data_IF_725961205052
#
_entry.id   IF_725961205052
#
_cell.length_a   1.000
_cell.length_b   1.000
_cell.length_c   1.000
_cell.angle_alpha   90.00
_cell.angle_beta   90.00
_cell.angle_gamma   90.00
#
_symmetry.space_group_name_H-M   'P 1'
#
loop_
_entity.id
_entity.type
_entity.pdbx_description
1 polymer ?
#
# COMPACT_ATOMS: atom_id res chain seq x y z
N UNK A 1 -11.53 17.17 7.68
CA UNK A 1 -10.95 15.53 7.35
C UNK A 1 -10.29 14.92 6.32
N UNK A 2 -11.10 15.54 5.04
CA UNK A 2 -10.45 15.22 3.61
C UNK A 2 -9.04 15.53 3.33
N UNK A 3 -8.46 16.74 3.98
CA UNK A 3 -7.00 17.06 3.42
C UNK A 3 -6.13 16.55 4.54
N UNK A 4 -6.06 16.43 5.29
CA UNK A 4 -5.55 15.23 6.21
C UNK A 4 -4.91 13.80 5.61
N UNK A 5 -6.35 13.19 5.07
CA UNK A 5 -6.04 11.98 4.49
C UNK A 5 -5.25 12.54 3.55
N UNK A 6 -5.64 13.12 2.49
CA UNK A 6 -5.07 12.98 1.40
C UNK A 6 -3.04 13.57 1.50
N UNK A 7 -2.61 13.90 2.55
CA UNK A 7 -1.20 14.01 2.79
C UNK A 7 -1.03 13.21 3.22
N UNK A 8 -1.51 11.97 3.88
CA UNK A 8 -0.71 10.79 4.49
C UNK A 8 -0.70 9.87 3.35
N UNK A 9 -1.75 9.91 1.78
CA UNK A 9 -1.93 9.22 0.60
C UNK A 9 -0.65 9.88 -0.06
N UNK A 10 -0.16 11.03 0.10
CA UNK A 10 0.99 11.65 -0.96
C UNK A 10 1.98 11.38 0.40
N UNK A 11 2.22 10.97 1.03
CA UNK A 11 3.36 10.62 1.99
C UNK A 11 3.83 8.90 1.81
N UNK A 12 2.50 8.06 1.64
CA UNK A 12 2.77 6.94 1.25
C UNK A 12 3.27 6.65 0.14
N UNK A 13 2.82 7.44 -1.36
CA UNK A 13 3.34 7.47 -2.00
C UNK A 13 4.56 7.90 -2.72
N UNK A 14 4.96 8.72 -1.99
CA UNK A 14 6.22 9.25 -2.26
C UNK A 14 7.73 8.50 -1.18
N UNK A 15 6.88 7.53 -0.24
CA UNK A 15 7.47 6.39 -0.27
C UNK A 15 8.31 5.54 -0.74
N UNK A 16 6.22 4.77 -1.34
CA UNK A 16 6.74 3.53 -2.13
C UNK A 16 7.60 4.23 -3.69
N UNK A 17 7.46 5.79 -4.16
CA UNK A 17 8.47 6.01 -5.17
C UNK A 17 9.83 6.17 -5.08
N UNK A 18 10.10 5.94 -3.61
CA UNK A 18 11.73 6.20 -3.16
C UNK A 18 12.10 4.39 -3.17
N UNK A 19 11.63 3.25 -2.81
CA UNK A 19 11.42 2.13 -2.60
C UNK A 19 11.93 1.61 -4.45
N UNK A 20 10.87 2.08 -5.23
CA UNK A 20 10.58 1.88 -6.69
C UNK A 20 12.34 2.58 -7.42
N UNK A 21 12.57 3.45 -6.66
CA UNK A 21 14.13 3.95 -7.27
C UNK A 21 15.20 3.21 -6.65
N UNK A 22 14.84 3.21 -5.49
CA UNK A 22 15.99 1.87 -4.25
C UNK A 22 16.37 0.80 -4.90
N UNK A 23 17.52 0.15 -6.40
CA UNK A 23 18.11 -0.69 -6.50
C UNK A 23 18.39 -1.45 -5.16
N UNK A 24 18.11 -2.60 -5.59
CA UNK A 24 18.28 -4.11 -4.68
C UNK A 24 18.49 -5.20 -5.37
N UNK A 25 19.51 -5.45 -5.48
CA UNK A 25 20.29 -6.44 -6.61
C UNK A 25 19.68 -6.65 -7.66
N UNK A 26 19.05 -7.80 -8.10
CA UNK A 26 18.01 -8.26 -8.99
C UNK A 26 17.05 -7.34 -9.67
N UNK A 27 16.40 -6.65 -8.31
CA UNK A 27 15.49 -5.88 -8.42
C UNK A 27 15.53 -4.08 -7.94
N UNK A 28 14.44 -3.79 -7.28
CA UNK A 28 14.15 -2.93 -6.96
C UNK A 28 14.11 -3.20 -4.63
N UNK A 29 14.12 -2.47 -4.26
CA UNK A 29 13.75 -2.47 -2.33
C UNK A 29 12.15 -2.93 -2.24
N UNK A 30 11.54 -2.33 -3.01
CA UNK A 30 10.03 -2.12 -3.20
C UNK A 30 9.84 -3.85 -3.70
N UNK A 31 10.20 -4.54 -4.92
CA UNK A 31 10.40 -5.60 -5.33
C UNK A 31 10.32 -6.95 -4.38
N UNK A 32 11.66 -6.81 -2.92
CA UNK A 32 11.65 -7.49 -1.81
C UNK A 32 11.17 -7.55 -0.71
N UNK A 33 10.13 -6.27 -0.86
CA UNK A 33 9.10 -6.16 0.34
C UNK A 33 7.95 -6.61 0.56
N UNK A 34 7.78 -6.85 1.90
CA UNK A 34 5.83 -6.96 1.84
C UNK A 34 5.70 -5.76 2.98
N UNK A 35 4.75 -4.67 2.17
CA UNK A 35 4.04 -3.78 3.02
C UNK A 35 2.47 -4.07 3.58
N UNK A 36 2.31 -3.90 4.99
CA UNK A 36 1.15 -3.38 5.54
C UNK A 36 1.25 -2.10 5.95
N UNK A 37 0.03 -1.64 5.11
CA UNK A 37 -0.14 0.20 5.39
C UNK A 37 -1.98 0.30 6.03
N UNK A 38 -1.88 1.01 7.06
CA UNK A 38 -3.24 1.08 7.52
C UNK A 38 -3.92 2.08 8.52
N UNK A 39 -4.90 2.08 9.04
CA UNK A 39 -5.09 3.23 10.16
C UNK A 39 -5.83 2.09 11.16
N UNK A 40 -6.09 2.08 12.75
CA UNK A 40 -6.69 1.50 13.45
C UNK A 40 -8.05 2.06 13.85
N UNK A 41 -8.04 3.08 13.28
CA UNK A 41 -9.35 3.73 12.86
C UNK A 41 -10.05 4.67 11.92
N UNK A 42 -11.39 4.38 10.98
CA UNK A 42 -11.74 4.63 10.00
C UNK A 42 -11.86 6.02 9.93
N UNK A 43 -12.73 6.52 10.83
CA UNK A 43 -13.31 7.90 11.36
C UNK A 43 -12.71 7.99 12.77
N UNK A 44 -11.70 9.20 12.72
CA UNK A 44 -11.09 9.59 13.73
C UNK A 44 -11.63 10.56 14.73
N UNK A 45 -12.71 11.57 13.91
CA UNK A 45 -13.93 12.22 14.68
C UNK A 45 -14.87 11.43 15.31
N UNK A 46 -14.89 10.47 14.61
CA UNK A 46 -16.34 9.59 15.13
C UNK A 46 -15.98 8.59 16.40
N UNK A 47 -14.30 8.60 16.38
CA UNK A 47 -14.15 6.96 17.02
C UNK A 47 -14.45 5.86 16.15
N UNK A 48 -15.25 6.00 15.22
CA UNK A 48 -15.26 4.47 14.41
C UNK A 48 -14.43 3.48 13.85
N UNK A 49 -14.32 2.16 14.43
CA UNK A 49 -13.75 1.15 14.06
C UNK A 49 -14.20 0.66 13.33
N UNK A 50 -15.32 0.43 12.27
CA UNK A 50 -16.15 -0.06 10.93
C UNK A 50 -15.02 0.42 9.84
N UNK A 51 -14.78 -0.56 8.93
CA UNK A 51 -14.37 -0.85 7.89
C UNK A 51 -12.60 0.33 8.04
N UNK A 52 -11.86 -0.59 8.27
CA UNK A 52 -11.02 -0.09 8.81
C UNK A 52 -9.29 -0.05 7.23
N UNK A 53 -9.33 0.65 6.80
CA UNK A 53 -8.59 1.34 5.76
C UNK A 53 -7.16 0.83 5.75
N UNK A 54 -7.13 -0.12 5.62
CA UNK A 54 -5.75 -1.52 5.36
C UNK A 54 -5.36 -1.57 3.65
N UNK A 55 -4.18 -1.19 3.35
CA UNK A 55 -3.48 -1.73 1.87
C UNK A 55 -2.15 -2.40 2.15
N UNK A 56 -2.76 -3.44 1.08
CA UNK A 56 -1.34 -4.55 1.73
C UNK A 56 -0.63 -4.58 -0.14
N UNK A 57 0.29 -5.12 0.36
CA UNK A 57 0.82 -4.67 -1.07
C UNK A 57 2.36 -5.38 -0.94
N UNK A 58 2.61 -6.56 -2.12
CA UNK A 58 3.47 -7.21 -1.83
C UNK A 58 4.68 -7.10 -3.31
N UNK A 59 5.87 -7.08 -3.31
CA UNK A 59 6.98 -7.35 -4.12
C UNK A 59 6.72 -8.44 -5.23
N UNK A 60 7.26 -8.00 -6.61
CA UNK A 60 6.99 -8.73 -7.56
C UNK A 60 8.25 -10.10 -7.99
N UNK A 61 9.46 -10.54 -6.89
CA UNK A 61 10.24 -10.91 -7.23
C UNK A 61 9.81 -12.74 -7.22
N UNK A 62 8.86 -12.85 -6.58
CA UNK A 62 8.30 -14.21 -6.33
C UNK A 62 6.90 -14.28 -6.38
N UNK A 63 6.09 -13.25 -7.60
CA UNK A 63 5.51 -14.12 -8.31
C UNK A 63 5.27 -15.14 -9.55
N UNK A 64 5.58 -16.67 -8.96
CA UNK A 64 5.66 -17.51 -9.91
C UNK A 64 4.02 -17.95 -10.03
N UNK A 65 3.99 -17.49 -11.03
CA UNK A 65 2.57 -18.56 -11.49
C UNK A 65 1.71 -18.90 -11.09
N UNK A 66 0.61 -17.96 -10.98
CA UNK A 66 -1.04 -17.96 -10.17
C UNK A 66 -1.93 -16.50 -10.60
N UNK A 67 -1.78 -15.98 -11.73
CA UNK A 67 -3.51 -14.97 -11.86
C UNK A 67 -2.56 -13.51 -11.70
N UNK A 68 -2.17 -12.66 -12.76
CA UNK A 68 -1.76 -11.61 -13.31
C UNK A 68 -2.49 -10.78 -12.73
N UNK A 69 -1.68 -9.71 -12.56
CA UNK A 69 -1.69 -8.61 -11.86
C UNK A 69 -0.17 -7.46 -12.61
N UNK A 70 0.05 -7.33 -14.12
CA UNK A 70 0.72 -6.77 -14.49
C UNK A 70 0.56 -5.59 -14.21
N UNK A 71 1.43 -4.54 -13.88
CA UNK A 71 0.93 -3.14 -13.18
C UNK A 71 0.37 -3.04 -11.93
N UNK A 72 1.28 -2.27 -10.93
CA UNK A 72 0.15 -1.48 -10.10
C UNK A 72 -1.24 -1.36 -9.93
N UNK A 73 -2.41 -2.08 -9.22
CA UNK A 73 -3.61 -2.18 -9.61
C UNK A 73 -3.66 -0.82 -9.09
N UNK A 74 -5.02 0.00 -9.56
CA UNK A 74 -5.35 1.09 -8.90
C UNK A 74 -5.93 1.02 -7.85
N UNK A 75 -5.76 1.35 -6.59
CA UNK A 75 -6.23 1.00 -5.29
C UNK A 75 -7.49 0.18 -5.21
N UNK A 76 -7.30 -1.11 -5.07
CA UNK A 76 -8.59 -2.14 -5.63
C UNK A 76 -8.41 -3.25 -4.69
N UNK A 77 -8.01 -3.09 -3.50
CA UNK A 77 -8.48 -3.61 -2.35
C UNK A 77 -8.21 -2.98 -0.78
N UNK A 78 -9.19 -2.82 -0.67
CA UNK A 78 -9.31 -1.78 0.55
C UNK A 78 -10.08 -3.21 1.56
N UNK A 79 -9.32 -3.96 2.13
CA UNK A 79 -9.98 -5.09 2.96
C UNK A 79 -10.39 -4.47 3.95
N UNK A 80 -11.79 -4.24 4.07
CA UNK A 80 -12.92 -3.94 4.72
C UNK A 80 -13.22 -5.26 5.46
N UNK A 81 -12.61 -5.76 7.22
CA UNK A 81 -13.25 -6.66 7.80
C UNK A 81 -14.65 -5.71 8.34
#
# INVERSE_FOLDING_TARGET
MSKINTYHVELTAGYLDRLRAAQDGDGTMLDHMTILYGAGISNSTSHSGTNLPFLFLVGAQERSKGGGTSGFPPIRRMLTC
#
